data_IF_030242667012
#
_entry.id   IF_030242667012
#
_cell.length_a   1.000
_cell.length_b   1.000
_cell.length_c   1.000
_cell.angle_alpha   90.00
_cell.angle_beta   90.00
_cell.angle_gamma   90.00
#
_symmetry.space_group_name_H-M   'P 1'
#
loop_
_entity.id
_entity.type
_entity.pdbx_description
1 polymer ?
#
# COMPACT_ATOMS: atom_id res chain seq x y z
N UNK A 1 -2.53 -8.58 -7.88
CA UNK A 1 -3.48 -8.17 -7.49
C UNK A 1 -4.63 -7.73 -8.38
N UNK A 2 -6.04 -7.38 -8.40
CA UNK A 2 -6.95 -6.87 -9.68
C UNK A 2 -7.62 -6.39 -9.45
N UNK A 3 -7.50 -5.03 -10.09
CA UNK A 3 -8.56 -4.11 -9.61
C UNK A 3 -9.93 -3.87 -10.87
N UNK A 4 -11.25 -3.40 -10.73
CA UNK A 4 -11.84 -2.98 -11.42
C UNK A 4 -12.34 -1.63 -11.87
N UNK A 5 -12.70 -0.88 -12.66
CA UNK A 5 -12.84 0.22 -13.01
C UNK A 5 -13.28 1.12 -11.71
N UNK A 6 -13.13 2.15 -11.13
CA UNK A 6 -13.45 3.22 -10.09
C UNK A 6 -13.63 2.24 -9.01
N UNK A 7 -12.70 1.06 -8.85
CA UNK A 7 -12.30 0.69 -7.13
C UNK A 7 -10.88 0.90 -6.96
N UNK A 8 -10.55 1.20 -5.37
CA UNK A 8 -9.46 1.50 -4.73
C UNK A 8 -9.36 0.76 -3.55
N UNK A 9 -8.67 0.35 -3.00
CA UNK A 9 -7.68 -0.57 -1.76
C UNK A 9 -6.59 0.21 -1.47
N UNK A 10 -5.65 -0.42 -0.47
CA UNK A 10 -4.92 -0.33 0.44
C UNK A 10 -3.82 -1.46 0.89
N UNK A 11 -2.67 -1.62 1.02
CA UNK A 11 -2.22 -2.15 1.56
C UNK A 11 -1.48 -1.61 2.77
N UNK A 12 -1.84 -1.78 3.74
CA UNK A 12 -1.51 -1.25 5.66
C UNK A 12 -0.39 -2.22 6.08
N UNK A 13 0.74 -1.58 6.55
CA UNK A 13 1.93 -2.08 7.01
C UNK A 13 2.45 -1.49 8.07
N UNK A 14 3.00 -2.20 9.19
CA UNK A 14 3.44 -1.60 10.23
C UNK A 14 2.39 -0.94 11.11
N UNK A 15 1.31 -1.45 11.52
CA UNK A 15 -0.06 -1.01 11.88
C UNK A 15 -0.38 -1.92 12.80
N UNK A 16 -1.65 -1.17 13.89
CA UNK A 16 -2.07 -2.03 15.08
C UNK A 16 -3.60 -2.15 15.14
N UNK A 17 -3.46 -3.24 15.23
CA UNK A 17 -4.90 -3.90 15.39
C UNK A 17 -6.24 -2.47 15.68
N UNK A 18 -6.94 -2.34 14.99
CA UNK A 18 -8.24 -1.33 15.66
C UNK A 18 -9.79 -1.95 14.99
N UNK A 19 -10.62 -1.77 15.56
CA UNK A 19 -12.07 -2.25 15.72
C UNK A 19 -12.69 -1.99 14.70
N UNK A 20 -12.19 -0.69 14.29
CA UNK A 20 -13.25 0.46 13.23
C UNK A 20 -12.82 1.11 12.85
N UNK A 21 -12.87 1.99 11.51
CA UNK A 21 -12.53 2.56 10.80
C UNK A 21 -10.96 2.15 10.07
N UNK A 22 -10.33 2.94 9.61
CA UNK A 22 -8.64 2.70 8.89
C UNK A 22 -7.74 2.91 9.92
N UNK A 23 -6.41 2.15 9.97
CA UNK A 23 -5.30 1.92 10.84
C UNK A 23 -5.24 3.34 10.91
N UNK A 24 -4.61 3.59 12.29
CA UNK A 24 -4.24 5.35 12.21
C UNK A 24 -2.73 5.39 12.68
N UNK A 25 -2.14 3.60 12.81
CA UNK A 25 -1.05 3.29 12.82
C UNK A 25 -0.04 3.19 11.70
N UNK A 26 1.35 3.51 11.51
CA UNK A 26 1.99 2.64 10.70
C UNK A 26 1.34 3.50 8.85
N UNK A 27 1.98 3.00 7.71
CA UNK A 27 1.35 3.38 6.52
C UNK A 27 1.02 2.43 5.33
N UNK A 28 0.13 2.99 4.58
CA UNK A 28 -0.56 2.61 3.41
C UNK A 28 -0.30 2.88 2.10
N UNK A 29 0.33 1.57 1.21
CA UNK A 29 0.90 1.23 -0.05
C UNK A 29 -0.82 1.29 -0.87
N UNK A 30 -1.25 2.13 -1.53
CA UNK A 30 -2.48 2.54 -2.32
C UNK A 30 -2.63 1.40 -3.34
N UNK A 31 -3.56 1.21 -3.46
CA UNK A 31 -4.52 0.59 -4.72
C UNK A 31 -4.97 1.07 -5.42
N UNK A 32 -5.09 1.84 -6.84
CA UNK A 32 -6.39 2.72 -7.43
C UNK A 32 -5.10 2.79 -8.73
N UNK A 33 -6.14 2.26 -9.60
CA UNK A 33 -5.46 2.19 -11.45
C UNK A 33 -6.70 3.48 -11.64
N UNK A 34 -8.19 3.73 -11.48
CA UNK A 34 -9.14 4.89 -12.07
C UNK A 34 -9.51 5.52 -11.49
N UNK A 35 -9.62 5.57 -10.20
CA UNK A 35 -10.47 6.16 -9.03
C UNK A 35 -9.94 7.47 -9.28
N UNK A 36 -11.12 8.43 -9.16
CA UNK A 36 -10.38 9.83 -8.92
C UNK A 36 -10.51 10.20 -7.65
N UNK A 37 -9.60 10.92 -7.37
CA UNK A 37 -9.23 11.75 -5.43
C UNK A 37 -8.84 11.04 -4.67
N UNK A 38 -8.38 10.27 -5.12
CA UNK A 38 -7.25 9.21 -4.24
C UNK A 38 -5.96 8.86 -5.07
N UNK A 39 -5.78 8.83 -3.72
CA UNK A 39 -3.64 8.18 -4.31
C UNK A 39 -3.43 7.30 -5.52
N UNK A 40 -2.31 7.24 -6.41
CA UNK A 40 -2.33 6.42 -7.04
C UNK A 40 -1.47 4.83 -7.04
N UNK A 41 -1.62 3.08 -7.09
CA UNK A 41 -1.20 2.37 -6.76
C UNK A 41 0.66 2.37 -6.98
N UNK A 42 1.01 2.19 -5.77
CA UNK A 42 2.34 2.43 -5.55
C UNK A 42 2.37 3.62 -4.27
N UNK A 43 1.63 4.65 -4.52
CA UNK A 43 1.84 5.39 -3.60
C UNK A 43 1.79 5.05 -1.97
N UNK A 44 2.16 5.59 -0.90
CA UNK A 44 2.36 5.77 0.38
C UNK A 44 1.74 7.07 0.75
N UNK A 45 0.38 6.56 1.10
CA UNK A 45 -0.50 7.78 1.36
C UNK A 45 -0.05 8.65 2.12
N UNK A 46 0.42 10.19 1.58
CA UNK A 46 0.62 11.16 1.89
C UNK A 46 1.69 11.14 2.94
N UNK A 47 2.46 10.31 2.11
CA UNK A 47 3.98 10.16 2.43
C UNK A 47 4.69 10.36 1.38
N UNK A 48 4.46 9.66 0.23
CA UNK A 48 4.96 9.42 -0.86
C UNK A 48 4.61 9.09 -2.27
N UNK A 49 3.99 9.99 -2.89
CA UNK A 49 2.90 9.99 -3.91
C UNK A 49 3.78 9.66 -5.35
N UNK A 50 2.80 8.58 -6.40
CA UNK A 50 3.06 8.21 -7.57
C UNK A 50 2.12 8.97 -8.36
N UNK A 51 2.29 9.75 -9.45
CA UNK A 51 1.39 10.36 -10.85
C UNK A 51 0.54 9.44 -11.24
N UNK A 52 0.90 8.83 -11.59
CA UNK A 52 0.30 7.38 -12.64
C UNK A 52 0.16 6.08 -12.32
N UNK A 53 -0.88 5.11 -12.38
CA UNK A 53 -0.83 3.87 -11.49
C UNK A 53 0.17 3.38 -13.14
N UNK A 54 0.65 1.97 -12.93
CA UNK A 54 2.02 1.83 -13.83
C UNK A 54 0.86 0.50 -13.84
N UNK A 55 -0.74 -0.01 -14.38
CA UNK A 55 -1.12 -0.72 -14.45
C UNK A 55 -2.53 -0.53 -14.88
N UNK A 56 -3.40 -0.85 -15.79
CA UNK A 56 -4.70 -1.23 -15.99
C UNK A 56 -5.42 -1.02 -14.85
N UNK A 57 -7.47 -1.26 -15.38
CA UNK A 57 -7.82 -1.78 -14.86
C UNK A 57 -8.29 -2.85 -15.26
N UNK A 58 -8.99 -3.83 -14.96
CA UNK A 58 -9.16 -5.10 -15.59
C UNK A 58 -8.09 -6.32 -15.53
N UNK A 59 -6.99 -6.02 -15.27
CA UNK A 59 -5.80 -7.03 -15.42
C UNK A 59 -5.31 -7.60 -13.93
N UNK A 60 -4.62 -8.50 -13.93
CA UNK A 60 -3.54 -8.81 -12.90
C UNK A 60 -2.52 -8.52 -12.60
N UNK A 61 -1.91 -7.63 -11.89
CA UNK A 61 -0.42 -7.23 -11.71
C UNK A 61 -0.25 -7.72 -10.37
N UNK A 62 1.22 -7.82 -10.13
CA UNK A 62 1.97 -8.25 -9.01
C UNK A 62 2.72 -6.80 -8.15
N UNK A 63 1.96 -6.91 -6.73
CA UNK A 63 2.17 -5.61 -6.37
C UNK A 63 3.23 -6.49 -5.28
N UNK A 64 4.34 -5.66 -4.77
CA UNK A 64 5.32 -6.16 -3.65
C UNK A 64 5.56 -4.98 -3.35
N UNK A 65 6.11 -5.08 -2.41
CA UNK A 65 6.45 -3.68 -0.74
C UNK A 65 7.44 -4.36 -0.21
N UNK A 66 8.92 -4.17 0.44
CA UNK A 66 9.97 -3.96 0.78
C UNK A 66 9.88 -3.46 2.25
N UNK A 67 9.74 -3.21 3.25
CA UNK A 67 10.69 -2.66 4.31
C UNK A 67 11.23 -2.98 4.89
N UNK A 68 12.71 -2.34 4.68
CA UNK A 68 14.16 -2.74 5.03
C UNK A 68 15.09 -1.32 6.10
N UNK A 69 14.73 -1.53 7.19
CA UNK A 69 14.83 -0.61 8.40
C UNK A 69 13.75 0.58 7.92
N UNK A 70 14.64 1.57 7.61
CA UNK A 70 13.35 3.21 7.14
C UNK A 70 13.25 3.19 5.65
N UNK A 71 13.63 2.12 4.87
CA UNK A 71 13.49 2.39 3.74
C UNK A 71 12.27 1.35 2.71
N UNK A 72 10.90 1.98 2.39
CA UNK A 72 10.34 1.42 1.67
C UNK A 72 10.53 1.30 0.50
N UNK A 73 10.50 0.26 -0.47
CA UNK A 73 10.61 0.55 -1.69
C UNK A 73 8.97 -0.83 -2.43
N UNK A 74 8.26 -0.27 -2.75
CA UNK A 74 7.05 -0.25 -3.75
C UNK A 74 7.61 -0.77 -4.86
N UNK A 75 6.97 -2.29 -5.76
CA UNK A 75 6.97 -2.61 -6.68
C UNK A 75 5.48 -2.74 -7.28
N UNK A 76 5.56 -2.15 -9.00
CA UNK A 76 4.32 -2.94 -9.20
C UNK A 76 4.87 -3.75 -10.93
N UNK A 77 4.62 -5.23 -10.87
CA UNK A 77 5.08 -6.13 -11.99
C UNK A 77 6.91 -5.81 -12.05
N UNK A 78 7.34 -6.20 -10.99
CA UNK A 78 8.90 -6.20 -10.84
C UNK A 78 9.45 -4.54 -10.81
N UNK A 79 8.86 -3.64 -11.50
CA UNK A 79 9.48 -2.47 -11.65
C UNK A 79 9.56 -1.76 -10.40
N UNK A 80 10.28 -0.96 -10.28
CA UNK A 80 10.08 -0.11 -8.94
C UNK A 80 9.44 1.24 -9.52
N UNK A 81 8.43 1.38 -8.89
CA UNK A 81 7.77 2.61 -8.93
C UNK A 81 7.02 3.83 -7.70
N UNK A 82 7.76 3.56 -6.42
CA UNK A 82 8.41 4.15 -5.30
C UNK A 82 9.11 3.26 -4.29
N UNK A 83 10.18 4.62 -3.97
CA UNK A 83 11.31 4.47 -2.80
C UNK A 83 10.94 5.75 -2.13
N UNK A 84 10.99 5.22 -1.24
CA UNK A 84 10.54 6.44 0.06
C UNK A 84 11.41 5.77 1.59
N UNK A 85 12.13 6.99 1.96
CA UNK A 85 12.98 6.75 3.14
C UNK A 85 12.28 7.00 4.28
N UNK A 86 11.69 6.90 5.40
CA UNK A 86 11.24 7.16 6.59
C UNK A 86 12.31 8.47 7.00
N UNK A 87 11.99 9.50 7.51
CA UNK A 87 12.85 11.04 8.09
C UNK A 87 12.89 9.87 9.39
N UNK A 88 14.42 10.13 9.85
CA UNK A 88 14.97 9.66 11.35
C UNK A 88 14.69 10.00 12.27
N UNK A 89 13.66 11.30 12.90
CA UNK A 89 12.48 11.75 13.29
C UNK A 89 11.54 11.47 13.38
N UNK A 90 11.12 10.66 12.43
CA UNK A 90 9.88 10.22 12.59
C UNK A 90 8.88 9.87 13.67
N UNK A 91 8.14 10.09 14.27
CA UNK A 91 7.57 9.55 15.42
C UNK A 91 5.84 9.50 15.16
N UNK A 92 5.56 8.72 16.14
CA UNK A 92 4.03 8.89 16.47
C UNK A 92 3.25 7.85 15.31
N UNK A 93 1.49 8.17 15.25
CA UNK A 93 1.20 7.22 14.48
C UNK A 93 1.97 6.64 12.61
N UNK A 94 1.80 7.78 12.24
CA UNK A 94 2.70 7.46 10.88
C UNK A 94 3.91 7.61 11.12
N UNK A 95 4.21 6.55 11.32
CA UNK A 95 5.77 5.90 11.28
C UNK A 95 5.71 3.76 11.28
N UNK A 96 7.36 3.57 10.78
CA UNK A 96 7.94 2.01 10.76
C UNK A 96 8.03 1.89 11.89
N UNK A 97 7.44 0.97 12.88
CA UNK A 97 7.41 0.07 13.77
C UNK A 97 6.92 -1.66 13.48
N UNK A 98 7.40 -2.25 14.66
CA UNK A 98 6.70 -4.00 14.42
C UNK A 98 5.36 -3.78 14.63
N UNK A 99 4.19 -4.30 13.87
CA UNK A 99 2.99 -4.40 13.53
C UNK A 99 2.31 -5.20 12.64
N UNK A 100 0.95 -4.81 12.48
CA UNK A 100 0.18 -5.33 11.91
C UNK A 100 0.54 -5.78 10.42
N UNK A 101 -0.37 -6.50 9.39
CA UNK A 101 -0.10 -6.06 7.93
C UNK A 101 -2.19 -5.95 7.86
N UNK A 102 -2.23 -5.08 7.12
CA UNK A 102 -3.65 -4.96 6.41
C UNK A 102 -4.10 -4.70 5.12
N UNK A 103 -5.30 -5.77 5.16
CA UNK A 103 -5.89 -5.14 3.22
C UNK A 103 -7.07 -4.18 3.08
N UNK A 104 -7.17 -3.42 2.59
CA UNK A 104 -8.40 -2.82 3.02
C UNK A 104 -9.63 -2.87 2.18
N UNK A 105 -10.98 -2.42 2.75
CA UNK A 105 -12.22 -2.85 1.84
C UNK A 105 -13.02 -0.91 2.19
N UNK A 106 -12.34 -0.42 1.29
CA UNK A 106 -13.15 1.03 1.19
C UNK A 106 -14.97 1.01 0.87
N UNK A 107 -15.40 -0.40 0.67
CA UNK A 107 -16.84 -0.53 0.48
C UNK A 107 -17.69 0.04 -0.66
N UNK A 108 -18.70 0.25 -0.80
CA UNK A 108 -19.62 1.08 -1.88
C UNK A 108 -19.26 -0.61 -3.05
N UNK A 109 -19.10 0.30 -4.18
CA UNK A 109 -18.97 -0.11 -5.88
C UNK A 109 -17.36 -0.83 -5.22
N UNK A 110 -16.40 -0.13 -4.85
CA UNK A 110 -15.04 -0.95 -4.91
C UNK A 110 -15.21 -2.33 -4.85
N UNK A 111 -14.37 -3.14 -6.13
CA UNK A 111 -14.13 -4.22 -6.05
C UNK A 111 -12.24 -4.50 -6.44
N UNK A 112 -11.86 -5.18 -5.24
CA UNK A 112 -10.22 -5.97 -5.78
C UNK A 112 -10.16 -7.22 -5.65
N UNK A 113 -9.48 -7.65 -6.46
CA UNK A 113 -9.30 -8.88 -5.86
C UNK A 113 -7.66 -9.29 -5.54
N UNK A 114 -7.15 -9.72 -4.56
CA UNK A 114 -6.02 -10.17 -4.11
C UNK A 114 -6.05 -11.96 -4.25
N UNK A 115 -4.52 -12.23 -4.57
CA UNK A 115 -4.36 -13.76 -4.88
C UNK A 115 -3.12 -14.24 -4.40
N UNK A 116 -2.58 -14.85 -4.01
CA UNK A 116 -0.97 -15.63 -3.65
C UNK A 116 -0.20 -14.09 -2.61
N UNK A 117 -1.29 -13.74 -1.77
CA UNK A 117 -0.78 -13.00 -0.36
C UNK A 117 0.48 -13.57 0.25
N UNK A 118 2.00 -13.27 0.10
CA UNK A 118 2.97 -13.93 0.68
C UNK A 118 3.98 -12.76 1.60
N UNK A 119 3.77 -13.03 2.68
CA UNK A 119 5.07 -12.21 3.54
C UNK A 119 6.85 -13.26 3.65
N UNK A 120 7.13 -12.26 3.59
CA UNK A 120 8.91 -12.86 3.52
C UNK A 120 9.41 -11.54 5.02
N UNK A 121 9.95 -12.13 6.00
CA UNK A 121 10.58 -11.53 7.43
C UNK A 121 12.19 -11.34 5.89
N UNK A 122 12.45 -9.92 6.33
CA UNK A 122 14.09 -9.91 6.63
C UNK A 122 14.77 -10.46 7.56
N UNK A 123 16.11 -10.85 7.23
CA UNK A 123 16.91 -10.74 8.51
C UNK A 123 16.75 -9.97 9.37
N UNK A 124 17.38 -10.12 10.69
CA UNK A 124 17.81 -9.05 11.50
C UNK A 124 19.44 -8.11 11.68
#
# INVERSE_FOLDING_TARGET
VYTYPGSASGVYFHTRYKEEGPPTYGYEAQINASRSGESKTGSLVGASEVETAPHGDNEWFNYYIRVDGKNVTVKVNDETVNEFTEPADADGPASLHRGTIGLESVGGDSRVYFRNPMIRLLPE
#
